data_IF_747097020292
#
_entry.id   IF_747097020292
#
_cell.length_a   1.000
_cell.length_b   1.000
_cell.length_c   1.000
_cell.angle_alpha   90.00
_cell.angle_beta   90.00
_cell.angle_gamma   90.00
#
_symmetry.space_group_name_H-M   'P 1'
#
loop_
_entity.id
_entity.type
_entity.pdbx_description
1 polymer ?
#
# COMPACT_ATOMS: atom_id res chain seq x y z
N UNK A 1 -19.67 8.30 19.94
CA UNK A 1 -18.88 7.69 19.14
C UNK A 1 -18.82 6.37 19.41
N UNK A 2 -18.66 5.40 18.63
CA UNK A 2 -18.33 3.89 18.85
C UNK A 2 -16.36 4.29 18.42
N UNK A 3 -15.61 3.95 19.29
CA UNK A 3 -14.14 3.98 19.27
C UNK A 3 -13.68 3.09 17.99
N UNK A 4 -12.77 3.51 16.98
CA UNK A 4 -12.74 3.32 15.91
C UNK A 4 -11.84 1.55 16.19
N UNK A 5 -12.05 0.35 15.76
CA UNK A 5 -11.62 -0.93 15.93
C UNK A 5 -9.98 -0.87 15.75
N UNK A 6 -9.66 0.44 15.31
CA UNK A 6 -7.89 0.34 15.19
C UNK A 6 -7.40 1.41 16.27
N UNK A 7 -8.36 2.06 17.13
CA UNK A 7 -7.89 2.97 18.38
C UNK A 7 -6.78 2.47 19.02
N UNK A 8 -6.98 0.89 19.30
CA UNK A 8 -5.24 0.71 19.88
C UNK A 8 -3.86 0.40 19.15
N UNK A 9 -4.10 0.21 17.63
CA UNK A 9 -3.30 0.59 16.64
C UNK A 9 -2.73 1.77 15.86
N UNK A 10 -3.35 2.19 15.46
CA UNK A 10 -3.13 3.45 15.45
C UNK A 10 -3.35 5.08 16.18
N UNK A 11 -2.57 5.94 15.87
CA UNK A 11 -2.99 7.13 16.75
C UNK A 11 -3.13 8.58 15.32
N UNK A 12 -3.91 9.12 15.45
CA UNK A 12 -3.98 10.39 14.68
C UNK A 12 -4.09 11.42 15.96
N UNK A 13 -3.23 12.38 15.76
CA UNK A 13 -2.61 13.29 16.52
C UNK A 13 -3.76 14.15 17.01
N UNK A 14 -4.12 15.01 18.08
CA UNK A 14 -5.19 15.75 17.61
C UNK A 14 -4.57 17.33 17.50
N UNK A 15 -5.45 17.77 16.90
CA UNK A 15 -5.26 19.40 16.45
C UNK A 15 -5.36 20.54 17.87
N UNK A 16 -3.68 20.98 18.10
CA UNK A 16 -4.19 22.69 19.78
C UNK A 16 -4.80 23.67 18.94
N UNK A 17 -5.92 23.41 18.80
CA UNK A 17 -7.21 24.46 18.08
C UNK A 17 -6.50 26.06 18.40
N UNK A 18 -6.00 26.23 19.67
CA UNK A 18 -5.95 27.31 19.88
C UNK A 18 -4.41 27.74 18.97
N UNK A 19 -3.71 26.95 18.73
CA UNK A 19 -1.87 27.57 17.75
C UNK A 19 -3.04 27.15 16.53
N UNK A 20 -3.83 26.55 15.64
CA UNK A 20 -3.96 26.85 14.80
C UNK A 20 -4.63 28.28 13.87
N UNK A 21 -3.96 27.78 12.96
CA UNK A 21 -4.01 29.29 11.66
C UNK A 21 -4.89 29.05 10.84
N UNK A 22 -5.26 29.59 9.37
CA UNK A 22 -5.72 29.23 7.92
C UNK A 22 -4.36 28.14 7.50
N UNK A 23 -3.38 28.68 7.46
CA UNK A 23 -1.90 28.58 7.09
C UNK A 23 -1.12 27.57 8.15
N UNK A 24 -1.17 27.35 9.29
CA UNK A 24 -0.92 26.72 10.32
C UNK A 24 -1.55 25.36 10.88
N UNK A 25 -1.31 24.37 10.40
CA UNK A 25 -1.97 22.89 11.97
C UNK A 25 -0.63 22.58 12.88
N UNK A 26 -1.33 22.72 14.02
CA UNK A 26 -0.52 22.58 15.63
C UNK A 26 -1.20 21.31 15.81
N UNK A 27 -0.75 20.63 16.04
CA UNK A 27 -1.06 19.42 16.76
C UNK A 27 -0.13 18.66 18.09
N UNK A 28 -1.01 17.89 18.41
CA UNK A 28 0.17 17.09 20.04
C UNK A 28 0.52 16.18 18.74
N UNK A 29 2.65 16.45 19.63
CA UNK A 29 3.57 15.40 19.28
C UNK A 29 3.46 14.07 19.78
N UNK A 30 3.45 13.18 18.80
CA UNK A 30 3.85 12.14 18.63
C UNK A 30 5.48 11.36 19.11
N UNK A 31 5.71 10.86 20.41
CA UNK A 31 6.54 10.21 20.44
C UNK A 31 6.55 8.96 19.55
N UNK A 32 7.60 9.11 18.31
CA UNK A 32 7.86 8.03 17.20
C UNK A 32 8.68 8.87 16.25
N UNK A 33 9.57 7.93 15.40
CA UNK A 33 10.07 8.24 14.18
C UNK A 33 9.20 7.70 12.93
N UNK A 34 9.70 8.75 11.93
CA UNK A 34 9.32 8.19 10.96
C UNK A 34 9.41 6.70 10.74
N UNK A 35 8.20 6.47 9.85
CA UNK A 35 8.58 4.80 9.53
C UNK A 35 9.68 4.42 9.06
N UNK A 36 9.66 5.40 7.68
CA UNK A 36 10.62 4.93 6.96
C UNK A 36 12.65 5.00 7.85
N UNK A 37 12.64 6.18 8.71
CA UNK A 37 13.57 5.95 9.36
C UNK A 37 13.50 5.07 10.68
N UNK A 38 12.54 4.84 11.30
CA UNK A 38 12.63 3.59 12.18
C UNK A 38 13.34 1.95 11.63
N UNK A 39 12.52 1.74 10.20
CA UNK A 39 12.88 1.12 9.36
C UNK A 39 14.65 0.82 8.98
N UNK A 40 14.94 1.81 8.81
CA UNK A 40 16.62 1.97 8.42
C UNK A 40 17.10 1.73 9.77
N UNK A 41 16.87 2.48 10.83
CA UNK A 41 17.61 2.29 12.26
C UNK A 41 17.58 0.76 12.41
N UNK A 42 16.69 0.09 12.31
CA UNK A 42 16.34 -1.46 12.55
C UNK A 42 17.68 -2.29 11.86
N UNK A 43 17.38 -1.60 10.10
CA UNK A 43 18.38 -2.35 9.56
C UNK A 43 20.00 -2.07 9.41
N UNK A 44 20.16 -0.91 10.15
CA UNK A 44 21.36 -0.73 11.01
C UNK A 44 22.04 -1.81 11.86
N UNK A 45 20.79 -1.51 12.89
CA UNK A 45 20.96 -2.53 14.23
C UNK A 45 21.72 -3.92 13.40
N UNK A 46 20.34 -4.37 12.75
CA UNK A 46 20.26 -5.76 11.98
C UNK A 46 21.68 -6.17 11.38
N UNK A 47 22.92 -5.54 10.80
CA UNK A 47 23.77 -5.63 10.60
C UNK A 47 25.65 -5.03 11.01
N UNK A 48 24.70 -4.78 12.64
CA UNK A 48 26.01 -4.92 13.34
C UNK A 48 26.74 -3.59 13.53
N UNK A 49 25.70 -2.32 12.90
CA UNK A 49 26.05 -0.70 13.00
C UNK A 49 26.86 -0.64 11.77
N UNK A 50 27.09 -1.65 10.61
CA UNK A 50 27.44 -0.85 9.53
C UNK A 50 25.83 -0.10 8.41
N UNK A 51 26.53 1.02 8.92
CA UNK A 51 25.59 2.36 8.26
C UNK A 51 26.48 2.34 6.79
N UNK A 52 27.27 2.14 6.16
CA UNK A 52 27.62 2.41 4.68
C UNK A 52 27.11 0.82 4.05
N UNK A 53 26.60 -0.23 4.54
CA UNK A 53 25.98 -1.41 4.03
C UNK A 53 23.98 -1.17 3.98
N UNK A 54 24.07 -0.56 5.33
CA UNK A 54 22.05 -0.07 5.20
C UNK A 54 22.73 1.10 4.40
N UNK A 55 22.78 2.06 4.30
CA UNK A 55 23.01 3.28 3.56
C UNK A 55 22.91 2.96 1.59
N UNK A 56 23.53 1.52 1.40
CA UNK A 56 24.27 1.20 0.58
C UNK A 56 22.85 0.09 -0.54
N UNK A 57 22.52 -0.58 0.56
CA UNK A 57 21.17 -1.93 0.56
C UNK A 57 19.80 -0.40 0.46
N UNK A 58 20.01 1.02 0.85
CA UNK A 58 19.30 1.90 1.00
C UNK A 58 19.31 3.40 -0.08
N UNK A 59 20.35 2.89 -0.75
CA UNK A 59 21.02 4.21 -2.24
C UNK A 59 20.34 3.52 -3.33
N UNK A 60 19.21 4.44 -4.66
CA UNK A 60 18.83 4.05 -5.53
C UNK A 60 20.19 3.32 -6.39
N UNK A 61 19.58 2.52 -7.51
CA UNK A 61 20.50 1.87 -8.58
C UNK A 61 20.43 3.02 -9.69
N UNK A 62 21.49 3.45 -9.81
CA UNK A 62 21.47 4.18 -11.08
C UNK A 62 21.94 3.19 -12.41
N UNK A 63 21.26 2.39 -13.25
CA UNK A 63 21.70 2.25 -14.69
C UNK A 63 20.10 2.39 -15.34
N UNK A 64 20.20 2.53 -16.49
CA UNK A 64 19.46 2.94 -17.83
C UNK A 64 17.82 3.01 -17.54
N UNK A 65 17.94 4.50 -17.66
CA UNK A 65 16.96 5.35 -18.38
C UNK A 65 16.93 6.78 -18.02
N UNK A 66 17.35 7.76 -18.29
CA UNK A 66 17.53 9.40 -18.22
C UNK A 66 16.21 9.47 -18.78
N UNK A 67 15.77 10.65 -17.96
CA UNK A 67 14.85 11.67 -18.63
C UNK A 67 13.32 11.31 -18.13
N UNK A 68 13.23 11.42 -16.82
CA UNK A 68 11.78 12.34 -16.73
C UNK A 68 12.47 12.49 -15.44
N UNK A 69 12.55 14.33 -14.95
CA UNK A 69 11.95 14.53 -13.62
C UNK A 69 11.01 14.63 -13.24
N UNK A 70 10.43 14.24 -12.21
CA UNK A 70 8.96 14.17 -11.16
C UNK A 70 8.77 12.96 -10.84
N UNK A 71 9.16 12.52 -9.75
CA UNK A 71 8.28 12.60 -8.24
C UNK A 71 9.01 11.79 -7.74
N UNK A 72 9.97 12.53 -6.51
CA UNK A 72 10.65 11.12 -5.59
C UNK A 72 10.35 11.69 -4.27
N UNK A 73 8.88 10.86 -4.40
CA UNK A 73 7.89 10.14 -2.92
C UNK A 73 8.72 9.24 -2.06
N UNK A 74 9.36 9.83 -0.76
CA UNK A 74 10.25 9.21 -0.23
C UNK A 74 9.77 7.69 -0.44
N UNK A 75 8.97 7.18 -0.02
CA UNK A 75 8.38 5.55 -0.51
C UNK A 75 8.74 4.77 -1.84
N UNK A 76 8.80 5.73 -2.85
CA UNK A 76 9.22 5.13 -3.69
C UNK A 76 11.01 4.54 -3.72
N UNK A 77 11.69 5.63 -2.61
CA UNK A 77 13.18 5.46 -2.58
C UNK A 77 13.65 4.16 -1.59
N UNK A 78 12.90 4.65 -0.17
CA UNK A 78 12.75 4.30 0.69
C UNK A 78 12.44 2.79 0.83
N UNK A 79 12.04 2.15 -0.46
CA UNK A 79 11.60 0.89 -0.48
C UNK A 79 12.28 -0.19 -1.45
N UNK A 80 12.47 0.48 -2.47
CA UNK A 80 13.78 0.09 -3.53
C UNK A 80 14.95 -0.33 -2.89
N UNK A 81 14.77 0.29 -1.73
CA UNK A 81 16.38 0.15 -0.58
C UNK A 81 16.06 -1.17 0.01
N UNK A 82 14.73 -1.30 0.61
CA UNK A 82 14.21 -3.02 1.43
C UNK A 82 14.69 -3.86 0.26
N UNK A 83 14.51 -3.94 -1.40
CA UNK A 83 14.64 -4.91 -2.28
C UNK A 83 15.88 -5.48 -2.59
N UNK A 84 17.00 -4.64 -2.06
CA UNK A 84 18.30 -5.28 -2.31
C UNK A 84 18.47 -5.83 -1.01
N UNK A 85 17.79 -6.00 0.34
CA UNK A 85 17.85 -6.50 1.34
C UNK A 85 17.49 -8.19 1.14
N UNK A 86 16.44 -8.23 0.37
CA UNK A 86 15.92 -9.41 0.11
C UNK A 86 16.16 -10.07 -1.02
N UNK A 87 16.96 -9.42 -1.64
CA UNK A 87 18.22 -10.00 -2.59
C UNK A 87 19.59 -10.57 -2.29
N UNK A 88 20.04 -9.59 -1.50
CA UNK A 88 20.87 -10.30 -0.43
C UNK A 88 20.75 -11.84 -0.62
N UNK A 89 19.33 -12.27 -0.11
CA UNK A 89 19.08 -13.31 0.68
C UNK A 89 18.96 -14.53 -0.70
N UNK A 90 19.10 -14.18 -1.71
CA UNK A 90 19.02 -15.33 -3.14
C UNK A 90 20.90 -15.14 -3.55
N UNK A 91 21.30 -14.36 -3.51
CA UNK A 91 22.73 -14.31 -3.78
C UNK A 91 23.97 -15.29 -2.32
N UNK A 92 23.15 -15.21 -1.08
CA UNK A 92 23.75 -15.98 -0.20
C UNK A 92 23.71 -17.33 0.21
N UNK A 93 22.20 -18.00 -0.31
CA UNK A 93 22.25 -19.39 -1.15
C UNK A 93 23.23 -20.24 -1.56
N UNK A 94 23.87 -19.05 -2.64
CA UNK A 94 24.37 -19.58 -3.54
C UNK A 94 26.21 -19.49 -3.00
N UNK A 95 26.24 -18.33 -2.69
CA UNK A 95 27.79 -18.36 -1.67
C UNK A 95 27.92 -19.39 -0.36
N UNK A 96 27.19 -19.82 0.20
CA UNK A 96 27.71 -20.87 1.11
C UNK A 96 27.66 -22.24 0.15
N UNK A 97 27.62 -22.19 -1.01
CA UNK A 97 28.27 -23.73 -1.26
C UNK A 97 29.53 -23.46 -2.01
N UNK A 98 30.02 -22.80 -1.85
CA UNK A 98 31.25 -22.43 -2.64
C UNK A 98 32.75 -22.56 -1.06
N UNK A 99 31.98 -22.08 -0.27
CA UNK A 99 33.39 -21.90 0.75
C UNK A 99 33.24 -22.76 2.15
N UNK A 100 33.24 -24.06 1.88
CA UNK A 100 33.99 -24.79 2.84
C UNK A 100 35.33 -25.40 3.07
N UNK A 101 36.07 -24.35 4.23
CA UNK A 101 37.38 -24.68 4.22
C UNK A 101 37.45 -23.44 5.23
N UNK A 102 38.22 -23.35 6.72
CA UNK A 102 38.41 -23.11 7.34
C UNK A 102 38.41 -22.66 8.79
N UNK A 103 38.37 -23.08 9.69
CA UNK A 103 38.59 -23.06 11.80
C UNK A 103 37.34 -21.97 12.26
N UNK A 104 37.93 -22.49 13.70
CA UNK A 104 37.51 -22.09 14.93
C UNK A 104 36.74 -21.07 14.94
N UNK A 105 36.63 -20.02 14.12
CA UNK A 105 36.10 -18.58 13.95
C UNK A 105 34.56 -18.74 13.59
N UNK A 106 34.81 -19.84 12.99
CA UNK A 106 33.19 -19.89 11.72
C UNK A 106 31.98 -20.12 12.99
N UNK A 107 31.88 -20.29 14.25
CA UNK A 107 31.03 -20.87 14.77
C UNK A 107 30.63 -19.13 15.30
N UNK A 108 31.17 -18.13 15.67
CA UNK A 108 30.46 -16.64 15.59
C UNK A 108 29.91 -16.45 14.54
N UNK A 109 31.07 -16.03 13.43
CA UNK A 109 30.37 -15.89 12.15
C UNK A 109 28.90 -16.11 11.69
N UNK A 110 28.90 -17.29 11.86
CA UNK A 110 27.52 -18.13 11.24
C UNK A 110 26.50 -17.46 12.85
N UNK A 111 26.70 -17.55 13.40
CA UNK A 111 25.82 -17.25 14.83
C UNK A 111 25.26 -15.55 14.62
N UNK A 112 26.33 -14.57 14.15
CA UNK A 112 25.88 -13.24 13.62
C UNK A 112 25.34 -13.09 12.50
N UNK A 113 25.33 -14.28 11.50
CA UNK A 113 24.79 -14.38 10.26
C UNK A 113 23.36 -14.98 10.19
N UNK A 114 23.25 -15.70 10.99
CA UNK A 114 21.79 -16.19 11.51
C UNK A 114 20.82 -15.51 12.25
N UNK A 115 21.92 -14.36 13.16
CA UNK A 115 20.96 -13.25 13.65
C UNK A 115 20.80 -12.02 12.54
N UNK A 116 21.78 -12.13 11.63
CA UNK A 116 21.35 -11.02 10.58
C UNK A 116 20.14 -11.42 9.80
N UNK A 117 19.85 -12.50 9.14
CA UNK A 117 18.83 -13.04 8.77
C UNK A 117 17.52 -13.19 9.68
N UNK A 118 17.90 -13.76 11.07
CA UNK A 118 16.18 -13.57 11.54
C UNK A 118 15.60 -12.23 12.00
N UNK A 119 16.60 -11.17 11.90
CA UNK A 119 16.21 -10.00 12.21
C UNK A 119 15.53 -9.27 10.75
N UNK A 120 16.61 -9.62 9.71
CA UNK A 120 16.01 -8.99 8.47
C UNK A 120 14.54 -9.71 8.48
N UNK A 121 14.33 -11.08 8.67
CA UNK A 121 12.95 -11.89 8.56
C UNK A 121 12.02 -10.75 9.36
N UNK A 122 12.46 -10.18 10.80
CA UNK A 122 11.43 -9.91 11.55
C UNK A 122 10.97 -8.83 11.37
N UNK A 123 12.26 -7.55 10.63
CA UNK A 123 11.74 -6.64 9.85
C UNK A 123 10.70 -6.36 9.35
N UNK A 124 11.17 -7.51 7.92
CA UNK A 124 10.19 -7.70 6.90
C UNK A 124 8.72 -8.37 7.17
N UNK A 125 8.78 -8.96 8.27
CA UNK A 125 7.23 -9.65 9.07
C UNK A 125 6.69 -8.66 9.25
N UNK A 126 7.18 -7.29 10.48
CA UNK A 126 6.77 -6.27 10.59
C UNK A 126 6.38 -5.19 9.62
N UNK A 127 7.08 -5.31 8.87
CA UNK A 127 6.74 -4.08 7.75
C UNK A 127 5.45 -4.42 7.05
N UNK A 128 5.10 -5.60 6.80
CA UNK A 128 4.36 -6.03 6.04
C UNK A 128 2.90 -6.39 7.03
N UNK A 129 3.09 -6.63 7.84
CA UNK A 129 2.00 -6.52 9.21
C UNK A 129 1.26 -4.85 9.26
N UNK A 130 2.29 -4.24 9.00
CA UNK A 130 2.15 -2.75 9.08
C UNK A 130 1.11 -2.24 7.73
N UNK A 131 1.75 -2.54 6.91
CA UNK A 131 1.13 -2.30 5.66
C UNK A 131 -0.52 -2.77 5.46
N UNK A 132 -0.66 -3.94 5.83
CA UNK A 132 -1.51 -4.55 5.95
C UNK A 132 -2.78 -4.06 6.82
N UNK A 133 -2.49 -3.29 7.53
CA UNK A 133 -2.64 -2.52 8.47
C UNK A 133 -3.39 -1.20 8.05
N UNK A 134 -2.62 -0.53 7.53
CA UNK A 134 -2.85 0.43 6.71
C UNK A 134 -3.71 0.28 5.72
N UNK A 135 -3.54 -0.87 4.99
CA UNK A 135 -4.80 -0.92 4.08
C UNK A 135 -6.10 -1.49 4.68
N UNK A 136 -5.71 -1.73 5.90
CA UNK A 136 -7.23 -1.73 6.95
C UNK A 136 -8.20 -0.92 7.26
N UNK A 137 -6.81 -0.04 7.77
CA UNK A 137 -7.85 1.09 7.91
C UNK A 137 -8.11 2.04 6.74
N UNK A 138 -7.70 2.06 5.59
CA UNK A 138 -8.19 2.41 5.06
C UNK A 138 -9.52 2.44 4.37
N UNK A 139 -10.07 0.73 4.01
CA UNK A 139 -10.86 0.58 3.82
C UNK A 139 -12.33 0.56 4.52
N UNK A 140 -11.78 0.74 5.84
CA UNK A 140 -12.55 1.13 7.14
C UNK A 140 -12.91 2.66 6.74
N UNK A 141 -11.76 3.32 6.78
CA UNK A 141 -12.03 4.92 6.22
C UNK A 141 -13.12 4.99 4.80
N UNK A 142 -13.08 4.51 4.16
CA UNK A 142 -14.06 4.39 2.40
C UNK A 142 -15.21 3.78 3.00
N UNK A 143 -15.83 2.70 3.37
CA UNK A 143 -16.50 2.24 3.65
C UNK A 143 -17.36 2.22 4.81
N UNK A 144 -16.95 2.80 5.99
CA UNK A 144 -17.77 3.04 6.99
C UNK A 144 -17.71 4.27 7.19
N UNK A 145 -16.65 5.04 6.87
CA UNK A 145 -16.88 6.20 7.33
C UNK A 145 -16.95 7.40 6.00
N UNK A 146 -16.94 6.69 4.77
CA UNK A 146 -16.93 7.67 4.05
C UNK A 146 -15.97 8.53 3.63
N UNK A 147 -15.15 8.61 4.10
CA UNK A 147 -13.89 9.58 4.33
C UNK A 147 -12.97 9.10 4.50
N UNK A 148 -11.89 9.60 3.43
CA UNK A 148 -10.54 8.40 3.35
C UNK A 148 -9.36 9.48 2.88
N UNK A 149 -7.76 9.37 3.66
CA UNK A 149 -7.14 9.70 3.01
C UNK A 149 -6.49 9.21 1.95
N UNK A 150 -6.13 9.92 1.19
CA UNK A 150 -6.09 9.66 -0.59
C UNK A 150 -4.63 9.97 -1.06
N UNK A 151 -3.98 10.42 -0.13
CA UNK A 151 -2.31 10.49 -0.14
C UNK A 151 -1.84 10.22 1.04
N UNK A 152 -1.60 8.56 1.63
CA UNK A 152 -0.96 8.37 2.75
C UNK A 152 0.50 7.89 2.42
N UNK A 153 1.43 9.15 2.17
CA UNK A 153 2.66 9.39 2.39
C UNK A 153 3.06 8.84 2.98
N UNK A 154 4.75 7.94 3.49
CA UNK A 154 5.06 7.41 4.28
C UNK A 154 5.92 8.26 5.02
N UNK A 155 6.33 9.40 4.42
CA UNK A 155 6.71 11.05 5.67
C UNK A 155 5.81 11.13 6.27
N UNK A 156 4.46 11.01 6.27
CA UNK A 156 3.22 11.28 7.37
C UNK A 156 2.88 10.00 8.34
N UNK A 157 3.32 8.78 8.14
CA UNK A 157 3.43 7.92 9.12
C UNK A 157 4.64 8.07 9.93
N UNK A 158 4.17 7.41 11.18
CA UNK A 158 5.08 7.22 12.50
C UNK A 158 4.79 5.56 12.75
N UNK A 159 6.64 5.68 13.36
CA UNK A 159 6.33 4.20 14.38
C UNK A 159 6.81 4.75 15.44
N UNK A 160 5.56 4.80 16.37
CA UNK A 160 5.26 5.29 17.64
C UNK A 160 5.87 4.45 18.95
N UNK A 161 6.29 5.01 19.72
CA UNK A 161 7.21 4.26 20.70
C UNK A 161 6.64 2.89 21.06
N UNK A 162 4.75 3.15 21.72
CA UNK A 162 4.14 2.49 22.15
C UNK A 162 3.69 1.16 21.14
N UNK A 163 4.06 0.82 19.97
CA UNK A 163 3.98 0.43 18.62
C UNK A 163 2.87 0.57 18.10
N UNK A 164 2.10 1.03 18.61
CA UNK A 164 1.05 1.72 17.08
C UNK A 164 1.97 3.01 16.22
N UNK A 165 0.80 2.88 15.43
CA UNK A 165 1.27 4.26 14.22
C UNK A 165 0.47 5.26 14.18
N UNK A 166 1.72 6.31 14.01
CA UNK A 166 1.30 7.22 14.20
C UNK A 166 0.59 8.46 12.96
N UNK A 167 -0.56 8.40 12.32
CA UNK A 167 -0.45 9.38 10.74
C UNK A 167 -0.94 10.88 11.14
N UNK A 168 -0.11 11.84 10.28
CA UNK A 168 -0.16 13.58 10.53
C UNK A 168 -0.47 13.56 9.53
N UNK A 169 -0.74 13.33 8.34
CA UNK A 169 -1.21 14.28 7.55
C UNK A 169 -2.72 13.74 7.00
N UNK A 170 -3.48 14.39 6.46
CA UNK A 170 -4.98 14.39 6.22
C UNK A 170 -5.43 15.69 5.56
N UNK A 171 -3.97 16.37 4.62
CA UNK A 171 -4.34 17.58 3.71
C UNK A 171 -5.04 17.06 2.37
N UNK A 172 -5.03 15.90 2.21
CA UNK A 172 -5.66 15.01 0.65
C UNK A 172 -6.81 14.25 1.20
N UNK A 173 -7.75 14.87 2.43
CA UNK A 173 -8.69 13.72 2.95
C UNK A 173 -10.07 13.93 1.86
N UNK A 174 -10.54 12.60 1.52
CA UNK A 174 -11.87 13.00 0.45
C UNK A 174 -12.71 12.28 1.09
N UNK A 175 -14.00 12.83 0.69
CA UNK A 175 -15.43 12.15 0.99
C UNK A 175 -16.15 11.79 -0.49
N UNK A 176 -16.45 10.45 0.36
CA UNK A 176 -17.20 9.47 -1.00
C UNK A 176 -18.66 9.91 -0.07
N UNK A 177 -19.71 10.05 -1.21
CA UNK A 177 -21.19 9.72 -1.19
C UNK A 177 -21.45 8.32 -0.49
N UNK A 178 -22.89 8.29 0.31
CA UNK A 178 -23.43 7.09 0.36
C UNK A 178 -23.58 5.95 -0.99
N UNK A 179 -23.89 6.55 -1.98
CA UNK A 179 -23.96 5.68 -3.28
C UNK A 179 -22.70 5.37 -3.81
N UNK A 180 -21.65 6.07 -4.39
CA UNK A 180 -20.39 6.26 -4.29
C UNK A 180 -19.82 4.98 -3.36
N UNK A 181 -19.70 4.56 -2.17
CA UNK A 181 -18.93 3.80 -1.36
C UNK A 181 -19.79 2.35 -1.85
N UNK A 182 -21.16 2.56 -1.95
CA UNK A 182 -22.29 1.00 -2.21
C UNK A 182 -21.75 1.00 -3.55
N UNK A 183 -21.59 1.66 -4.85
CA UNK A 183 -21.15 1.01 -6.24
C UNK A 183 -19.62 0.24 -5.89
N UNK A 184 -18.61 1.36 -5.37
CA UNK A 184 -17.58 0.88 -5.18
C UNK A 184 -17.32 -0.82 -4.50
N UNK A 185 -18.02 -0.86 -3.28
CA UNK A 185 -18.16 -2.07 -2.53
C UNK A 185 -18.37 -3.02 -3.13
N UNK A 186 -19.45 -2.98 -4.09
CA UNK A 186 -20.35 -3.98 -5.32
C UNK A 186 -18.99 -4.31 -6.24
N UNK A 187 -18.19 -2.96 -6.71
CA UNK A 187 -17.29 -3.43 -7.46
C UNK A 187 -16.13 -4.46 -7.21
N UNK A 188 -16.15 -4.23 -5.56
CA UNK A 188 -15.11 -4.64 -5.12
C UNK A 188 -15.33 -6.71 -4.46
N UNK A 189 -16.37 -6.86 -4.34
CA UNK A 189 -17.49 -8.20 -4.51
C UNK A 189 -17.34 -8.73 -5.43
N UNK A 190 -17.60 -8.15 -7.05
CA UNK A 190 -17.59 -8.79 -7.85
C UNK A 190 -16.04 -8.82 -8.29
N UNK A 191 -14.93 -8.29 -8.48
CA UNK A 191 -13.86 -8.54 -8.39
C UNK A 191 -13.51 -9.55 -7.73
N UNK A 192 -13.99 -10.00 -6.42
CA UNK A 192 -13.53 -11.22 -5.76
C UNK A 192 -14.20 -12.11 -6.25
N UNK A 193 -15.64 -12.51 -6.40
CA UNK A 193 -16.00 -13.63 -6.99
C UNK A 193 -15.96 -13.88 -8.79
N UNK A 194 -15.00 -13.18 -9.04
CA UNK A 194 -14.32 -13.21 -10.21
C UNK A 194 -15.16 -13.50 -11.46
N UNK A 195 -16.67 -12.71 -11.47
CA UNK A 195 -17.22 -12.79 -12.72
C UNK A 195 -17.07 -11.43 -13.07
N UNK A 196 -16.43 -11.42 -14.90
CA UNK A 196 -16.15 -10.50 -15.64
C UNK A 196 -17.32 -9.61 -15.75
N UNK A 197 -18.51 -10.25 -16.25
CA UNK A 197 -20.22 -9.21 -16.14
C UNK A 197 -20.03 -8.66 -15.45
N UNK A 198 -20.63 -9.16 -14.12
CA UNK A 198 -20.71 -8.48 -13.03
C UNK A 198 -19.69 -7.42 -12.36
N UNK A 199 -18.45 -7.88 -12.50
CA UNK A 199 -17.14 -6.56 -12.41
C UNK A 199 -17.62 -5.13 -13.24
N UNK A 200 -17.92 -5.82 -14.73
CA UNK A 200 -18.58 -4.38 -15.87
C UNK A 200 -19.51 -3.91 -15.27
N UNK A 201 -20.84 -4.63 -14.41
CA UNK A 201 -22.16 -3.87 -14.50
C UNK A 201 -22.17 -3.39 -13.09
N UNK A 202 -21.12 -3.44 -12.08
CA UNK A 202 -20.55 -2.48 -11.15
C UNK A 202 -19.54 -1.57 -11.55
N UNK A 203 -19.04 -1.73 -12.11
CA UNK A 203 -17.97 -0.61 -12.97
C UNK A 203 -18.90 0.73 -14.02
N UNK A 204 -20.28 -0.09 -14.55
CA UNK A 204 -21.09 0.87 -14.89
C UNK A 204 -22.06 1.79 -14.03
N UNK A 205 -22.27 0.57 -12.67
CA UNK A 205 -23.24 1.52 -11.63
C UNK A 205 -22.40 2.42 -10.68
N UNK A 206 -21.08 2.46 -10.85
CA UNK A 206 -20.02 3.26 -10.26
C UNK A 206 -19.75 4.87 -10.70
N UNK A 207 -20.15 4.60 -12.22
CA UNK A 207 -20.05 5.41 -13.44
C UNK A 207 -19.11 6.01 -14.46
N UNK A 208 -18.36 4.26 -14.09
CA UNK A 208 -17.34 4.34 -15.19
C UNK A 208 -17.90 4.31 -16.80
N UNK A 209 -17.49 4.87 -17.79
CA UNK A 209 -18.56 4.84 -19.24
C UNK A 209 -16.82 4.46 -20.06
N UNK A 210 -17.04 3.23 -20.94
CA UNK A 210 -15.61 3.54 -22.41
C UNK A 210 -16.70 3.53 -23.46
N UNK A 211 -15.67 3.72 -24.25
CA UNK A 211 -16.41 4.21 -25.67
C UNK A 211 -17.09 3.25 -26.56
N UNK A 212 -16.58 1.83 -26.43
CA UNK A 212 -17.45 1.07 -26.99
C UNK A 212 -17.89 0.07 -25.81
N UNK A 213 -18.26 0.38 -24.51
CA UNK A 213 -19.06 -0.09 -23.77
C UNK A 213 -18.16 -1.79 -23.56
N UNK A 214 -17.40 -2.26 -23.86
CA UNK A 214 -16.28 -3.58 -23.74
C UNK A 214 -16.73 -3.53 -22.42
N UNK A 215 -17.34 -5.16 -21.78
CA UNK A 215 -17.35 -5.53 -20.49
C UNK A 215 -15.83 -6.28 -19.89
N UNK A 216 -15.39 -6.61 -20.95
CA UNK A 216 -13.63 -7.14 -20.86
C UNK A 216 -13.04 -5.90 -20.50
N UNK A 217 -12.74 -4.50 -21.01
CA UNK A 217 -12.31 -3.63 -20.70
C UNK A 217 -12.87 -3.03 -19.87
N UNK A 218 -13.76 -2.95 -19.18
CA UNK A 218 -14.62 -2.18 -17.99
C UNK A 218 -13.95 -3.35 -16.48
N UNK A 219 -14.06 -4.73 -16.43
CA UNK A 219 -13.44 -5.57 -15.52
C UNK A 219 -12.48 -5.39 -15.18
N UNK A 220 -11.10 -5.45 -16.90
CA UNK A 220 -9.76 -5.22 -16.74
C UNK A 220 -9.02 -3.73 -16.23
N UNK A 221 -9.90 -3.06 -16.09
CA UNK A 221 -9.89 -1.67 -15.75
C UNK A 221 -10.02 -1.59 -14.15
N UNK A 222 -10.94 -2.17 -13.77
CA UNK A 222 -11.88 -2.83 -12.54
C UNK A 222 -10.62 -2.97 -12.05
N UNK A 223 -10.04 -4.16 -12.17
CA UNK A 223 -8.99 -4.95 -12.23
C UNK A 223 -7.58 -4.25 -11.77
N UNK A 224 -7.30 -3.43 -12.78
CA UNK A 224 -6.29 -2.50 -12.23
C UNK A 224 -6.44 -1.94 -11.44
N UNK A 225 -7.63 -1.23 -11.10
CA UNK A 225 -7.71 0.28 -10.35
C UNK A 225 -7.77 -0.51 -8.62
N UNK A 226 -8.54 -1.63 -8.46
CA UNK A 226 -8.99 -1.98 -7.55
C UNK A 226 -9.12 -3.22 -6.86
N UNK A 227 -7.99 -4.23 -7.48
CA UNK A 227 -7.73 -5.64 -7.35
C UNK A 227 -6.08 -5.75 -7.05
N UNK A 228 -5.51 -6.22 -7.84
CA UNK A 228 -3.74 -6.63 -8.23
C UNK A 228 -3.16 -6.53 -9.10
N UNK A 229 -2.73 -6.35 -9.21
CA UNK A 229 -1.05 -5.81 -9.96
C UNK A 229 -1.20 -7.56 -11.20
N UNK A 230 -1.90 -8.66 -10.73
CA UNK A 230 -1.51 -9.75 -11.59
C UNK A 230 -2.46 -9.78 -12.79
N UNK A 231 -3.06 -8.76 -13.13
CA UNK A 231 -4.19 -8.90 -14.47
C UNK A 231 -3.08 -8.62 -15.38
N UNK A 232 -2.49 -7.41 -15.45
CA UNK A 232 -1.40 -7.11 -16.77
C UNK A 232 -0.22 -7.92 -16.54
N UNK A 233 0.06 -8.51 -15.71
CA UNK A 233 1.35 -9.67 -15.22
C UNK A 233 0.85 -11.33 -16.62
N UNK A 234 -0.73 -11.68 -15.96
CA UNK A 234 -0.91 -12.49 -17.11
C UNK A 234 -1.58 -12.15 -18.61
N UNK A 235 -1.70 -11.31 -18.77
CA UNK A 235 -2.08 -10.56 -20.09
C UNK A 235 -0.30 -10.70 -20.74
N UNK A 236 0.39 -10.38 -20.03
CA UNK A 236 1.86 -10.43 -20.90
C UNK A 236 2.77 -9.12 -20.83
N UNK A 237 1.89 -7.96 -19.84
CA UNK A 237 2.09 -7.06 -20.21
C UNK A 237 2.98 -6.64 -18.99
N UNK A 238 4.30 -5.66 -19.34
CA UNK A 238 5.86 -5.47 -18.62
C UNK A 238 5.35 -3.75 -17.37
N UNK A 239 4.71 -3.59 -17.14
CA UNK A 239 4.15 -2.43 -16.40
C UNK A 239 2.61 -1.87 -16.50
N UNK A 240 2.69 -1.22 -15.50
CA UNK A 240 1.30 -0.40 -15.28
C UNK A 240 1.39 0.32 -16.43
N UNK A 241 2.40 1.58 -17.06
CA UNK A 241 2.19 2.19 -18.10
C UNK A 241 1.41 1.52 -19.86
N UNK A 242 2.34 0.36 -20.33
CA UNK A 242 1.86 -0.44 -20.90
C UNK A 242 0.76 -1.21 -21.02
N UNK A 243 -0.04 -1.40 -20.21
CA UNK A 243 -1.44 -2.13 -19.93
C UNK A 243 -2.27 -1.01 -19.98
N UNK A 244 -1.86 0.47 -19.05
CA UNK A 244 -3.30 1.49 -19.32
C UNK A 244 -3.24 2.00 -20.86
N UNK A 245 -2.04 1.81 -21.91
CA UNK A 245 -1.54 2.86 -22.86
C UNK A 245 -2.92 1.27 -23.69
N UNK A 246 -2.41 -0.25 -23.60
CA UNK A 246 -3.19 -0.99 -24.09
C UNK A 246 -4.76 -0.98 -24.03
N UNK A 247 -5.52 -0.91 -22.83
CA UNK A 247 -6.90 -0.26 -22.31
C UNK A 247 -7.62 0.64 -22.83
N UNK A 248 -6.44 1.88 -23.01
CA UNK A 248 -6.89 3.40 -23.77
C UNK A 248 -7.01 3.31 -25.53
N UNK A 249 -6.42 2.13 -26.06
CA UNK A 249 -6.03 1.71 -27.04
C UNK A 249 -7.18 0.91 -28.13
N UNK A 250 -7.81 0.25 -27.13
CA UNK A 250 -8.66 -0.99 -27.28
C UNK A 250 -9.92 -0.25 -27.12
N UNK A 251 -10.24 0.37 -25.89
CA UNK A 251 -11.20 1.13 -25.89
C UNK A 251 -11.59 2.31 -24.19
N UNK A 252 -11.33 3.23 -25.07
CA UNK A 252 -10.57 4.43 -24.31
C UNK A 252 -12.24 4.56 -23.38
N UNK A 253 -11.89 4.64 -22.16
CA UNK A 253 -12.73 5.39 -21.07
C UNK A 253 -12.53 6.91 -21.45
N UNK A 254 -14.36 7.31 -21.39
CA UNK A 254 -14.75 8.76 -21.70
C UNK A 254 -14.96 9.28 -20.09
N UNK A 255 -15.72 8.77 -19.90
CA UNK A 255 -16.12 8.81 -17.77
C UNK A 255 -15.17 8.01 -16.89
N UNK A 256 -14.41 8.72 -16.25
CA UNK A 256 -13.58 8.41 -15.30
C UNK A 256 -14.44 9.54 -13.66
N UNK A 257 -14.89 8.67 -12.85
CA UNK A 257 -15.62 9.31 -11.60
C UNK A 257 -13.84 9.62 -10.86
N UNK A 258 -14.27 10.76 -10.15
CA UNK A 258 -12.96 11.80 -9.63
C UNK A 258 -12.92 10.63 -7.91
N UNK A 259 -14.07 10.20 -7.62
CA UNK A 259 -14.30 9.72 -6.49
C UNK A 259 -13.36 8.19 -6.23
N UNK A 260 -13.16 7.69 -7.82
CA UNK A 260 -13.01 6.15 -8.09
C UNK A 260 -11.12 6.49 -8.17
N UNK A 261 -10.96 7.57 -8.80
CA UNK A 261 -9.49 8.00 -8.96
C UNK A 261 -8.91 7.90 -7.80
N UNK A 262 -9.43 8.67 -7.23
CA UNK A 262 -8.82 8.57 -5.21
C UNK A 262 -8.83 7.60 -4.97
N UNK A 263 -9.64 6.96 -4.40
CA UNK A 263 -9.65 5.23 -3.82
C UNK A 263 -8.73 4.38 -4.82
N UNK A 264 -8.32 4.54 -6.24
CA UNK A 264 -7.47 3.41 -7.65
C UNK A 264 -6.05 4.00 -6.77
N UNK A 265 -6.09 5.20 -6.43
CA UNK A 265 -4.27 5.92 -6.44
C UNK A 265 -3.95 5.39 -5.27
N UNK A 266 -4.48 5.40 -4.28
CA UNK A 266 -4.85 4.31 -2.65
C UNK A 266 -4.22 2.64 -2.51
N UNK A 267 -5.18 2.01 -3.56
CA UNK A 267 -5.02 1.23 -3.90
C UNK A 267 -3.80 0.59 -4.68
N UNK A 268 -3.58 1.56 -5.67
CA UNK A 268 -2.18 1.67 -6.63
C UNK A 268 -0.72 1.12 -5.49
N UNK A 269 -1.06 2.59 -4.90
CA UNK A 269 0.44 3.08 -3.86
C UNK A 269 0.45 1.88 -2.89
N UNK A 270 -1.10 1.15 -1.89
CA UNK A 270 -0.45 -0.02 -1.31
C UNK A 270 -0.22 -1.55 -1.83
N UNK A 271 -0.25 -1.34 -3.04
CA UNK A 271 -0.11 -2.75 -4.12
C UNK A 271 1.39 -2.56 -4.56
N UNK A 272 2.27 -0.80 -4.55
CA UNK A 272 3.20 -0.33 -4.80
C UNK A 272 4.39 -0.88 -3.74
N UNK A 273 4.32 -0.50 -2.43
CA UNK A 273 4.93 -1.04 -1.26
C UNK A 273 4.80 -2.49 -1.62
N UNK A 274 3.47 -3.06 -1.68
CA UNK A 274 3.21 -4.90 -1.68
C UNK A 274 4.63 -5.20 -2.11
N UNK A 275 4.80 -5.11 -3.55
CA UNK A 275 5.55 -5.57 -4.59
C UNK A 275 6.67 -5.22 -3.90
N UNK A 276 7.50 -4.47 -3.11
CA UNK A 276 8.29 -3.83 -2.72
C UNK A 276 8.69 -4.55 -1.79
N UNK A 277 8.08 -4.93 -1.00
CA UNK A 277 7.75 -5.98 0.53
C UNK A 277 7.69 -7.35 -0.02
N UNK A 278 7.48 -7.98 -1.38
CA UNK A 278 7.54 -9.35 -2.02
C UNK A 278 5.60 -10.18 -1.52
N UNK A 279 5.10 -8.91 -1.01
CA UNK A 279 3.65 -8.91 -0.70
C UNK A 279 3.01 -8.63 -1.67
N UNK A 280 2.03 -9.91 -2.63
CA UNK A 280 1.48 -9.70 -3.23
C UNK A 280 0.37 -9.67 -2.55
N UNK A 281 -0.49 -7.89 -2.82
CA UNK A 281 -1.40 -7.27 -2.79
C UNK A 281 -2.70 -7.33 -3.30
N UNK A 282 -3.87 -7.82 -2.76
CA UNK A 282 -5.19 -7.99 -3.43
C UNK A 282 -5.87 -7.40 -2.63
N UNK A 283 -6.45 -6.08 -3.07
CA UNK A 283 -7.35 -5.35 -2.33
C UNK A 283 -8.26 -5.78 -1.93
N UNK A 284 -9.18 -6.24 -3.25
CA UNK A 284 -10.29 -6.67 -3.17
C UNK A 284 -10.45 -7.64 -1.73
N UNK A 285 -9.52 -8.47 -1.64
CA UNK A 285 -9.72 -9.69 -0.69
C UNK A 285 -9.52 -8.66 0.89
N UNK A 286 -8.45 -7.65 0.72
CA UNK A 286 -8.69 -7.05 2.12
C UNK A 286 -9.76 -5.68 2.39
N UNK A 287 -10.04 -5.71 1.59
CA UNK A 287 -11.23 -4.65 1.38
C UNK A 287 -12.35 -5.07 1.64
N UNK A 288 -12.88 -6.40 1.37
CA UNK A 288 -14.49 -6.78 1.49
C UNK A 288 -14.83 -7.13 2.60
N UNK A 289 -13.90 -7.25 4.24
CA UNK A 289 -15.00 -7.32 4.76
C UNK A 289 -15.60 -6.12 5.51
N UNK A 290 -15.31 -4.91 4.74
CA UNK A 290 -15.77 -3.28 4.94
C UNK A 290 -16.75 -3.21 3.83
N UNK A 291 -16.54 -3.55 2.49
CA UNK A 291 -17.55 -3.23 1.40
C UNK A 291 -18.95 -4.07 1.79
N UNK A 292 -18.30 -5.43 2.22
CA UNK A 292 -19.88 -6.14 3.19
C UNK A 292 -20.29 -5.68 4.11
N UNK A 293 -19.89 -4.87 4.76
CA UNK A 293 -20.27 -4.69 5.97
C UNK A 293 -21.34 -3.41 5.47
N UNK A 294 -20.60 -2.39 4.69
CA UNK A 294 -21.29 -1.61 3.91
C UNK A 294 -22.68 -1.62 3.47
N UNK A 295 -22.80 -2.41 2.97
CA UNK A 295 -24.19 -2.99 1.68
C UNK A 295 -24.78 -3.71 2.90
N UNK A 296 -24.64 -4.02 3.96
CA UNK A 296 -25.82 -4.98 4.98
C UNK A 296 -26.01 -3.59 5.94
N UNK A 297 -25.34 -3.02 5.88
CA UNK A 297 -26.10 -1.31 6.62
C UNK A 297 -26.89 -0.95 5.76
N UNK A 298 -26.71 -0.40 4.54
CA UNK A 298 -27.52 -0.11 3.41
C UNK A 298 -28.87 -1.19 3.14
N UNK A 299 -28.67 -2.15 3.14
CA UNK A 299 -29.91 -3.25 3.07
C UNK A 299 -30.86 -3.02 4.47
N UNK A 300 -30.22 -2.99 5.98
CA UNK A 300 -30.96 -2.60 6.93
C UNK A 300 -31.47 -1.23 7.33
N UNK A 301 -31.15 0.09 6.51
CA UNK A 301 -31.42 0.99 6.36
C UNK A 301 -33.05 1.48 5.93
N UNK A 302 -32.44 0.27 4.79
CA UNK A 302 -33.78 0.31 3.29
C UNK A 302 -35.20 -0.29 4.04
N UNK A 303 -34.75 -1.21 4.70
CA UNK A 303 -36.00 -2.26 5.78
C UNK A 303 -36.15 -1.38 6.89
N UNK A 304 -35.56 -0.78 7.03
CA UNK A 304 -36.25 0.14 8.16
C UNK A 304 -37.04 1.90 8.09
N UNK A 305 -36.98 2.12 7.00
CA UNK A 305 -37.50 2.75 6.13
C UNK A 305 -39.15 2.80 5.19
#
# INVERSE_FOLDING_TARGET
MMKSPFSQLVKVPQPLRILCTKNMLVMELLDGKQLSRSINDQLVDALDGDRALARELLRPKKRAQEENKEDDSGMYAMYRNFQKILSLNRNYKNKTSETSQQSSVGNRGILNEMKTIFSLILISKQSRKKLDLLIDVHGYQIFHDGVFNADPHPGNILDLTDGRIGLLDYGQAKRLQPCECIALAKVLMALRDGNEDSVADAMRELGFRSKLDRSDILAQTAAFYFDSDEVFEKLGYNNNKAFMEHLQKVDPMIVVPDAAVMVARTSILFRGIGSLLRQRVKISDRWYPYAKAAIQEEVKLKLCT
#
